data_IF_608931770911
#
_entry.id   IF_608931770911
#
_cell.length_a   1.000
_cell.length_b   1.000
_cell.length_c   1.000
_cell.angle_alpha   90.00
_cell.angle_beta   90.00
_cell.angle_gamma   90.00
#
_symmetry.space_group_name_H-M   'P 1'
#
loop_
_entity.id
_entity.type
_entity.pdbx_description
1 polymer ?
#
# COMPACT_ATOMS: atom_id res chain seq x y z
N UNK A 1 5.35 15.88 14.96
CA UNK A 1 4.23 16.26 15.47
C UNK A 1 2.68 16.72 14.83
N UNK A 2 1.80 16.02 14.92
CA UNK A 2 0.49 16.05 14.09
C UNK A 2 -0.38 17.41 14.43
N UNK A 3 -0.32 17.38 15.78
CA UNK A 3 -1.28 17.91 16.92
C UNK A 3 -1.14 18.18 17.80
N UNK A 4 -1.78 19.60 18.81
CA UNK A 4 -2.15 19.78 20.05
C UNK A 4 -2.87 19.63 20.54
N UNK A 5 -3.30 18.56 21.77
CA UNK A 5 -5.05 18.08 22.26
C UNK A 5 -4.66 18.52 23.58
N UNK A 6 -5.83 19.14 24.23
CA UNK A 6 -5.56 20.16 25.45
C UNK A 6 -7.19 18.49 26.31
N UNK A 7 -6.19 17.96 27.31
CA UNK A 7 -6.94 16.87 27.73
C UNK A 7 -7.32 17.28 29.02
N UNK A 8 -8.22 17.49 29.90
CA UNK A 8 -8.45 18.02 31.28
C UNK A 8 -8.03 16.69 32.30
N UNK A 9 -8.39 15.18 31.94
CA UNK A 9 -8.10 14.55 33.05
C UNK A 9 -6.29 14.01 32.70
N UNK A 10 -5.58 14.30 31.52
CA UNK A 10 -4.56 14.05 31.37
C UNK A 10 -3.77 15.14 32.26
N UNK A 11 -4.36 16.65 32.71
CA UNK A 11 -2.94 17.71 33.39
C UNK A 11 -3.68 17.41 34.71
N UNK A 12 -5.14 17.25 34.63
CA UNK A 12 -4.98 15.72 36.36
C UNK A 12 -4.19 15.10 36.98
N UNK A 13 -3.77 14.29 36.11
CA UNK A 13 -3.04 13.11 36.28
C UNK A 13 -1.45 13.54 36.42
N UNK A 14 -1.17 14.53 35.34
CA UNK A 14 -0.08 15.24 35.76
C UNK A 14 0.37 15.71 36.77
N UNK A 15 -0.65 16.85 37.57
CA UNK A 15 -0.71 17.64 39.08
C UNK A 15 -0.79 16.44 39.79
N UNK A 16 -0.95 15.73 40.29
CA UNK A 16 -1.12 14.29 40.87
C UNK A 16 -0.26 13.77 41.12
N UNK A 17 0.78 13.09 39.84
CA UNK A 17 1.95 12.74 39.88
C UNK A 17 3.12 13.97 40.26
N UNK A 18 3.26 14.49 39.91
CA UNK A 18 3.73 16.09 40.26
C UNK A 18 3.79 16.21 41.60
N UNK A 19 2.77 16.40 42.78
CA UNK A 19 2.70 16.47 43.82
C UNK A 19 2.75 15.41 44.87
N UNK A 20 2.46 13.88 44.01
CA UNK A 20 3.44 12.92 44.59
C UNK A 20 4.74 12.92 44.32
N UNK A 21 5.68 13.26 43.57
CA UNK A 21 6.97 13.59 43.40
C UNK A 21 7.80 14.74 44.84
N UNK A 22 7.15 15.11 45.07
CA UNK A 22 7.19 16.28 46.61
C UNK A 22 6.93 15.43 47.79
N UNK A 23 6.17 14.22 47.96
CA UNK A 23 5.96 13.78 49.16
C UNK A 23 7.13 12.83 49.61
N UNK A 24 7.22 13.18 50.71
CA UNK A 24 8.91 11.94 51.33
C UNK A 24 7.95 11.05 52.31
N UNK A 25 7.37 10.50 51.41
CA UNK A 25 6.74 9.21 52.28
C UNK A 25 7.13 8.01 52.16
N UNK A 26 7.12 6.64 53.24
CA UNK A 26 7.64 5.33 53.31
C UNK A 26 6.94 4.57 51.59
N UNK A 27 5.97 5.19 51.20
CA UNK A 27 5.22 4.37 50.34
C UNK A 27 5.47 5.16 49.01
N UNK A 28 6.06 6.73 48.94
CA UNK A 28 5.95 7.22 47.48
C UNK A 28 6.30 6.66 46.44
N UNK A 29 7.73 6.08 46.40
CA UNK A 29 7.98 5.08 45.04
C UNK A 29 6.88 4.25 44.56
N UNK A 30 6.30 3.50 45.58
CA UNK A 30 4.91 2.42 44.52
C UNK A 30 3.90 3.35 44.00
N UNK A 31 3.55 4.83 44.60
CA UNK A 31 2.53 5.57 44.17
C UNK A 31 3.06 6.73 43.04
N UNK A 32 4.22 6.89 42.82
CA UNK A 32 4.75 7.88 42.02
C UNK A 32 4.68 6.01 40.73
N UNK A 33 5.63 5.15 41.17
CA UNK A 33 5.25 4.11 39.66
C UNK A 33 3.81 3.97 39.34
N UNK A 34 2.83 4.12 40.11
CA UNK A 34 1.11 3.76 40.16
C UNK A 34 0.99 5.28 38.91
N UNK A 35 1.31 6.67 39.49
CA UNK A 35 1.12 7.52 38.46
C UNK A 35 1.91 7.58 37.37
N UNK A 36 3.17 7.24 37.13
CA UNK A 36 3.56 7.32 36.00
C UNK A 36 3.29 6.38 34.84
N UNK A 37 2.45 5.10 35.35
CA UNK A 37 2.01 4.24 34.17
C UNK A 37 0.37 4.75 34.61
N UNK A 38 -0.07 5.36 35.10
CA UNK A 38 -1.83 5.84 34.37
C UNK A 38 -1.22 7.14 33.36
N UNK A 39 -0.14 7.86 33.74
CA UNK A 39 0.15 9.05 32.10
C UNK A 39 0.50 8.13 30.87
N UNK A 40 1.30 7.23 31.31
CA UNK A 40 1.70 6.08 30.01
C UNK A 40 0.13 5.69 29.22
N UNK A 41 -0.86 5.44 30.26
CA UNK A 41 -2.32 4.92 29.68
C UNK A 41 -3.04 5.90 29.61
N UNK A 42 -2.81 6.91 29.58
CA UNK A 42 -3.18 8.13 29.12
C UNK A 42 -2.54 8.54 27.69
N UNK A 43 -1.97 8.04 27.16
CA UNK A 43 -1.15 8.43 26.16
C UNK A 43 0.15 9.25 25.75
N UNK A 44 0.37 9.95 27.15
CA UNK A 44 1.97 10.72 27.27
C UNK A 44 3.01 9.49 26.89
N UNK A 45 3.56 10.44 26.75
CA UNK A 45 5.00 9.82 26.28
C UNK A 45 5.99 9.88 27.21
N UNK A 46 7.17 8.68 27.75
CA UNK A 46 8.14 8.41 28.90
C UNK A 46 8.97 10.17 28.62
N UNK A 47 9.45 10.69 27.61
CA UNK A 47 10.08 11.77 27.35
C UNK A 47 9.28 12.94 27.89
N UNK A 48 8.38 12.97 27.48
CA UNK A 48 7.39 13.94 27.67
C UNK A 48 7.01 14.12 29.31
N UNK A 49 6.70 12.40 30.34
CA UNK A 49 6.31 12.60 31.83
C UNK A 49 7.63 12.72 32.32
N UNK A 50 9.13 12.58 31.77
CA UNK A 50 10.40 12.97 32.46
C UNK A 50 10.66 14.69 31.93
N UNK A 51 10.05 15.29 31.12
CA UNK A 51 10.26 16.58 31.18
C UNK A 51 9.18 17.56 31.91
N UNK A 52 7.78 17.14 32.37
CA UNK A 52 7.11 17.65 33.37
C UNK A 52 7.67 17.01 34.77
N UNK A 53 8.72 16.17 34.75
CA UNK A 53 9.24 16.02 36.51
C UNK A 53 10.10 16.86 36.84
N UNK A 54 10.95 16.93 35.46
CA UNK A 54 12.29 18.15 35.66
C UNK A 54 11.58 19.33 35.73
N UNK A 55 10.62 20.08 35.20
CA UNK A 55 10.28 21.30 34.77
C UNK A 55 9.29 21.47 36.16
N UNK A 56 8.93 20.81 37.17
CA UNK A 56 7.52 20.57 37.96
C UNK A 56 6.75 21.38 37.49
N UNK A 57 5.95 21.52 35.93
CA UNK A 57 5.13 22.38 35.38
C UNK A 57 4.14 20.99 34.93
N UNK A 58 2.68 21.33 34.84
CA UNK A 58 2.08 20.04 34.21
C UNK A 58 1.94 21.23 32.69
N UNK A 59 1.26 20.47 31.65
CA UNK A 59 1.41 20.93 30.48
C UNK A 59 0.08 20.39 29.83
N UNK A 60 -1.00 21.47 29.76
CA UNK A 60 -2.21 21.54 29.88
C UNK A 60 -2.21 20.88 28.25
N UNK A 61 -1.62 21.49 27.26
CA UNK A 61 -1.32 20.28 26.30
C UNK A 61 -0.30 19.18 25.95
N UNK A 62 -0.89 18.36 25.26
CA UNK A 62 -0.04 17.13 25.07
C UNK A 62 0.42 17.17 22.87
N UNK A 63 1.19 17.02 22.54
CA UNK A 63 1.38 16.43 21.15
C UNK A 63 1.22 15.13 20.55
N UNK A 64 0.37 15.28 20.16
CA UNK A 64 0.28 13.70 19.34
C UNK A 64 0.69 13.80 18.12
N UNK A 65 2.02 12.69 18.03
CA UNK A 65 2.38 12.55 17.03
C UNK A 65 2.64 11.36 15.88
N UNK A 66 2.97 11.58 14.75
CA UNK A 66 2.70 10.59 14.09
C UNK A 66 3.43 9.31 14.19
N UNK A 67 3.02 8.10 14.16
CA UNK A 67 3.57 6.73 14.34
C UNK A 67 4.88 6.42 13.49
N UNK A 68 4.35 7.03 12.00
CA UNK A 68 5.30 6.60 10.92
C UNK A 68 5.25 8.04 10.39
N UNK A 69 6.24 7.86 9.15
CA UNK A 69 6.45 9.07 8.00
C UNK A 69 5.37 8.58 6.96
N UNK A 70 4.67 9.52 6.54
CA UNK A 70 3.88 9.11 5.33
C UNK A 70 3.25 10.30 5.25
N UNK A 71 2.21 10.34 4.21
CA UNK A 71 0.70 11.26 3.66
C UNK A 71 -0.21 11.21 4.65
N UNK A 72 -0.92 12.57 5.30
CA UNK A 72 -2.19 12.68 5.74
C UNK A 72 -3.57 12.45 4.59
N UNK A 73 -4.05 11.06 4.85
CA UNK A 73 -4.96 11.29 3.08
C UNK A 73 -6.23 11.67 4.12
N UNK A 74 -6.90 11.60 4.93
CA UNK A 74 -8.03 12.34 6.22
C UNK A 74 -7.31 13.34 7.25
N UNK A 75 -7.96 13.93 7.22
CA UNK A 75 -8.28 15.12 8.69
C UNK A 75 -9.42 14.86 8.83
N UNK A 76 -9.84 14.36 10.26
CA UNK A 76 -11.06 14.12 10.66
C UNK A 76 -10.89 15.05 11.89
N UNK A 77 -10.43 16.21 11.71
CA UNK A 77 -10.79 16.98 13.18
C UNK A 77 -10.20 18.56 12.32
N UNK A 78 -10.64 19.96 13.45
CA UNK A 78 -10.07 20.86 13.20
C UNK A 78 -9.40 21.74 14.28
N UNK A 79 -9.22 23.04 13.64
CA UNK A 79 -8.47 23.43 14.85
C UNK A 79 -9.45 23.78 15.63
N UNK A 80 -9.64 24.46 17.02
CA UNK A 80 -10.25 24.75 18.20
C UNK A 80 -11.85 23.37 17.95
N UNK A 81 -11.84 22.49 17.31
CA UNK A 81 -12.61 21.21 17.63
C UNK A 81 -12.50 20.42 18.73
N UNK A 82 -13.76 19.98 19.25
CA UNK A 82 -13.96 18.74 20.12
C UNK A 82 -13.66 17.55 19.79
N UNK A 83 -13.05 17.19 20.75
CA UNK A 83 -12.63 15.43 20.37
C UNK A 83 -12.94 14.47 21.46
N UNK A 84 -13.63 13.11 20.82
CA UNK A 84 -14.21 12.28 21.90
C UNK A 84 -13.09 11.58 21.99
N UNK A 85 -12.67 10.93 23.11
CA UNK A 85 -12.50 9.13 23.22
C UNK A 85 -12.47 8.31 22.12
N UNK A 86 -11.39 7.72 21.24
CA UNK A 86 -11.99 7.09 20.53
C UNK A 86 -12.03 7.65 18.97
N UNK A 87 -12.25 8.68 18.97
CA UNK A 87 -12.39 9.76 17.27
C UNK A 87 -11.23 9.36 16.69
N UNK A 88 -11.13 9.50 15.29
CA UNK A 88 -10.32 9.52 14.41
C UNK A 88 -10.09 10.51 14.12
N UNK A 89 -8.29 10.91 14.49
CA UNK A 89 -7.94 12.57 14.30
C UNK A 89 -7.48 12.40 12.86
N UNK A 90 -6.71 11.46 12.42
CA UNK A 90 -6.49 11.76 11.18
C UNK A 90 -6.10 10.25 10.47
N UNK A 91 -5.76 10.15 9.05
CA UNK A 91 -5.43 8.75 8.52
C UNK A 91 -3.84 9.52 7.83
N UNK A 92 -2.99 8.14 8.29
CA UNK A 92 -1.78 8.14 7.65
C UNK A 92 -1.85 7.28 6.67
N UNK A 93 -1.17 7.37 5.38
CA UNK A 93 -1.01 6.45 4.24
C UNK A 93 0.74 6.51 3.85
N UNK A 94 1.31 5.46 4.40
CA UNK A 94 2.80 4.99 3.52
C UNK A 94 2.55 4.91 1.96
N UNK A 95 2.55 5.81 1.57
CA UNK A 95 3.32 5.99 -0.40
C UNK A 95 4.08 5.25 -1.10
N UNK A 96 5.32 4.93 -0.12
CA UNK A 96 6.42 4.47 0.04
C UNK A 96 6.30 2.74 -1.49
N UNK A 97 5.13 2.47 -1.17
CA UNK A 97 4.85 1.36 -2.23
C UNK A 97 3.41 1.51 -2.35
N UNK A 98 2.67 1.19 -3.79
CA UNK A 98 1.34 1.58 -3.88
C UNK A 98 1.10 -0.25 -4.30
N UNK A 99 -0.52 -0.58 -4.27
CA UNK A 99 -0.93 -1.44 -4.89
C UNK A 99 -1.59 -1.13 -6.47
N UNK A 100 -1.15 -1.90 -7.29
CA UNK A 100 -2.09 -2.12 -8.33
C UNK A 100 -2.94 -3.68 -8.37
N UNK A 101 -4.54 -3.03 -8.65
CA UNK A 101 -5.24 -4.08 -8.81
C UNK A 101 -5.61 -3.84 -10.36
N UNK A 102 -4.60 -5.42 -10.89
CA UNK A 102 -5.19 -5.91 -12.19
C UNK A 102 -6.30 -6.56 -12.54
N UNK A 103 -7.30 -6.07 -13.15
CA UNK A 103 -8.09 -7.34 -13.76
C UNK A 103 -7.73 -8.54 -14.69
N UNK A 104 -6.90 -9.48 -14.67
CA UNK A 104 -6.88 -10.42 -15.56
C UNK A 104 -8.08 -11.36 -15.88
N UNK A 105 -8.17 -11.46 -17.60
CA UNK A 105 -8.81 -12.71 -18.22
C UNK A 105 -8.28 -13.74 -17.24
N UNK A 106 -9.33 -14.56 -16.81
CA UNK A 106 -9.31 -16.12 -16.39
C UNK A 106 -8.24 -16.85 -17.35
N UNK A 107 -8.31 -16.76 -18.58
CA UNK A 107 -7.35 -17.82 -19.59
C UNK A 107 -6.16 -17.32 -19.24
N UNK A 108 -5.80 -16.03 -18.64
CA UNK A 108 -4.28 -15.28 -18.56
C UNK A 108 -3.56 -15.87 -17.07
N UNK A 109 -4.93 -15.85 -16.50
CA UNK A 109 -4.88 -15.97 -14.60
C UNK A 109 -3.74 -17.10 -14.11
N UNK A 110 -4.13 -18.00 -15.36
CA UNK A 110 -3.17 -19.46 -14.89
C UNK A 110 -2.24 -19.31 -15.20
N UNK A 111 -1.31 -18.48 -16.03
CA UNK A 111 0.19 -18.16 -16.39
C UNK A 111 0.85 -17.43 -15.29
N UNK A 112 0.03 -16.72 -13.69
CA UNK A 112 0.60 -15.65 -13.16
C UNK A 112 0.92 -16.72 -12.19
N UNK A 113 1.95 -15.79 -11.13
CA UNK A 113 2.29 -16.72 -10.25
C UNK A 113 3.01 -15.27 -9.35
N UNK A 114 2.74 -15.39 -8.01
CA UNK A 114 3.26 -14.55 -6.94
C UNK A 114 4.75 -14.77 -6.87
N UNK A 115 5.35 -13.53 -6.58
CA UNK A 115 6.19 -13.12 -7.28
C UNK A 115 7.17 -13.14 -8.53
N UNK A 116 6.12 -13.44 -9.73
CA UNK A 116 6.65 -12.95 -10.48
C UNK A 116 6.54 -11.09 -10.79
N UNK A 117 7.71 -10.73 -11.67
CA UNK A 117 7.65 -9.41 -12.56
C UNK A 117 7.11 -8.90 -13.52
N UNK A 118 6.25 -7.76 -13.31
CA UNK A 118 5.54 -7.48 -14.41
C UNK A 118 5.47 -5.93 -14.66
N UNK A 119 5.76 -5.03 -15.49
CA UNK A 119 5.61 -4.00 -15.61
C UNK A 119 4.18 -3.15 -16.00
N UNK A 120 4.23 -2.16 -15.58
CA UNK A 120 2.89 -1.22 -15.64
C UNK A 120 3.33 0.16 -15.93
N UNK A 121 2.64 0.33 -17.08
CA UNK A 121 2.57 2.13 -17.36
C UNK A 121 1.43 2.62 -17.23
N UNK A 122 1.49 3.75 -16.90
CA UNK A 122 0.58 4.22 -15.87
C UNK A 122 0.09 5.83 -17.34
N UNK A 123 -1.18 5.59 -17.14
CA UNK A 123 -1.65 6.65 -18.74
C UNK A 123 -1.41 8.11 -18.20
N UNK A 124 -1.50 8.24 -16.95
CA UNK A 124 -0.96 9.46 -16.71
C UNK A 124 0.16 10.31 -16.86
N UNK A 125 1.38 9.02 -16.49
CA UNK A 125 2.27 9.60 -16.82
C UNK A 125 3.18 8.61 -18.02
N UNK A 126 3.08 9.66 -19.53
CA UNK A 126 3.47 8.94 -20.94
C UNK A 126 5.26 8.61 -20.91
N UNK A 127 5.21 7.48 -21.62
CA UNK A 127 6.42 7.26 -21.17
C UNK A 127 7.18 6.39 -19.91
N UNK A 128 6.64 6.55 -18.82
CA UNK A 128 7.04 6.27 -17.73
C UNK A 128 6.79 4.37 -17.37
N UNK A 129 7.36 3.49 -17.34
CA UNK A 129 6.99 2.36 -17.20
C UNK A 129 7.47 1.94 -15.38
N UNK A 130 7.02 0.99 -14.77
CA UNK A 130 7.21 0.83 -13.28
C UNK A 130 7.21 -1.01 -13.74
N UNK A 131 8.03 -1.40 -13.27
CA UNK A 131 8.87 -2.68 -13.08
C UNK A 131 7.46 -2.92 -11.33
N UNK A 132 7.00 -3.45 -11.54
CA UNK A 132 6.35 -4.33 -10.40
C UNK A 132 6.49 -5.90 -10.03
N UNK A 133 6.24 -6.27 -8.85
CA UNK A 133 5.56 -7.54 -8.41
C UNK A 133 4.50 -7.85 -8.12
N UNK A 134 4.16 -9.44 -8.73
CA UNK A 134 2.89 -10.20 -8.50
C UNK A 134 2.87 -10.44 -6.93
N UNK A 135 2.19 -9.55 -6.31
CA UNK A 135 1.84 -9.46 -4.69
C UNK A 135 0.86 -10.97 -4.14
N UNK A 136 -0.12 -11.18 -4.67
CA UNK A 136 -1.34 -11.60 -4.56
C UNK A 136 -1.85 -12.00 -5.70
N UNK A 137 -2.46 -13.12 -5.65
CA UNK A 137 -4.02 -13.89 -6.77
C UNK A 137 -5.28 -13.88 -5.90
N UNK A 138 -6.01 -13.33 -6.14
CA UNK A 138 -7.78 -13.25 -5.71
C UNK A 138 -7.95 -14.96 -6.13
N UNK A 139 -8.11 -15.21 -4.85
CA UNK A 139 -9.09 -16.93 -5.43
C UNK A 139 -10.52 -16.81 -6.13
N UNK A 140 -10.92 -15.64 -6.33
CA UNK A 140 -12.19 -15.61 -6.84
C UNK A 140 -11.97 -14.65 -7.71
N UNK A 141 -13.28 -15.25 -8.94
CA UNK A 141 -13.94 -14.89 -10.12
C UNK A 141 -14.57 -14.00 -9.95
N UNK A 142 -14.86 -12.72 -10.81
CA UNK A 142 -15.87 -11.94 -11.08
C UNK A 142 -16.14 -12.18 -11.93
N UNK A 143 -17.91 -12.78 -11.66
CA UNK A 143 -18.53 -13.70 -12.96
C UNK A 143 -19.03 -12.51 -13.91
N UNK A 144 -19.10 -11.10 -13.65
CA UNK A 144 -19.44 -10.62 -14.97
C UNK A 144 -18.55 -10.16 -15.81
N UNK A 145 -17.25 -10.16 -15.15
CA UNK A 145 -16.28 -9.36 -16.26
C UNK A 145 -15.15 -10.88 -17.04
N UNK A 146 -15.42 -11.77 -16.14
CA UNK A 146 -14.86 -13.48 -16.28
C UNK A 146 -13.09 -12.92 -15.89
N UNK A 147 -12.66 -12.15 -15.21
CA UNK A 147 -11.21 -11.94 -14.59
C UNK A 147 -11.19 -11.89 -13.13
N UNK A 148 -10.05 -12.22 -13.25
CA UNK A 148 -9.25 -12.87 -11.56
C UNK A 148 -8.54 -11.18 -10.79
N UNK A 149 -8.76 -10.49 -10.30
CA UNK A 149 -7.61 -9.97 -9.26
C UNK A 149 -6.57 -10.08 -8.99
N UNK A 150 -5.54 -9.71 -9.57
CA UNK A 150 -4.10 -9.33 -8.97
C UNK A 150 -3.55 -8.18 -8.43
N UNK A 151 -3.38 -8.39 -7.64
CA UNK A 151 -2.17 -7.46 -6.20
C UNK A 151 -1.04 -7.37 -6.98
N UNK A 152 -0.54 -6.13 -7.32
CA UNK A 152 0.62 -6.19 -7.81
C UNK A 152 1.38 -4.76 -6.80
N UNK A 153 2.62 -5.26 -6.14
CA UNK A 153 3.24 -3.77 -5.55
C UNK A 153 4.25 -3.09 -6.67
N UNK A 154 3.98 -2.23 -6.36
CA UNK A 154 4.96 -1.12 -7.17
C UNK A 154 5.72 -0.17 -6.64
N UNK A 155 6.77 -0.29 -6.10
CA UNK A 155 7.39 0.87 -6.04
C UNK A 155 7.74 2.35 -6.37
N UNK A 156 7.32 3.26 -5.15
CA UNK A 156 7.42 4.46 -5.31
C UNK A 156 8.00 5.60 -4.51
N UNK A 157 9.32 5.19 -5.10
CA UNK A 157 10.41 6.30 -4.67
C UNK A 157 10.38 7.85 -4.83
N UNK A 158 9.85 7.38 -5.76
CA UNK A 158 9.69 9.52 -6.54
C UNK A 158 8.26 9.29 -6.11
N UNK A 159 7.49 9.24 -5.25
CA UNK A 159 6.19 10.20 -4.80
C UNK A 159 4.86 10.04 -6.28
N UNK A 160 5.43 9.69 -7.33
CA UNK A 160 5.02 9.89 -8.27
C UNK A 160 3.59 9.01 -8.58
N UNK A 161 3.60 7.85 -8.07
CA UNK A 161 2.38 7.12 -7.97
C UNK A 161 1.43 7.37 -7.38
N UNK A 162 0.28 7.54 -7.51
CA UNK A 162 -1.25 8.06 -6.41
C UNK A 162 -2.25 7.05 -6.70
N UNK A 163 -2.48 7.27 -5.12
CA UNK A 163 -3.91 5.90 -5.35
C UNK A 163 -5.16 6.85 -6.54
N UNK A 164 -5.89 5.43 -6.87
CA UNK A 164 -7.22 6.10 -7.76
C UNK A 164 -6.35 6.51 -9.34
N UNK A 165 -5.20 6.19 -9.54
CA UNK A 165 -4.55 6.02 -10.98
C UNK A 165 -5.06 5.05 -11.77
N UNK A 166 -5.00 5.14 -13.03
CA UNK A 166 -5.19 4.26 -13.79
C UNK A 166 -3.61 3.52 -14.21
N UNK A 167 -3.61 2.15 -14.55
CA UNK A 167 -2.57 1.74 -15.34
C UNK A 167 -2.72 0.43 -15.83
N UNK A 168 -2.13 0.10 -17.18
CA UNK A 168 -1.87 -0.89 -18.19
C UNK A 168 -0.71 -1.58 -17.59
N UNK A 169 -0.95 -3.13 -17.43
CA UNK A 169 -0.08 -3.95 -17.08
C UNK A 169 0.15 -4.99 -18.25
N UNK A 170 1.65 -4.83 -18.89
CA UNK A 170 1.78 -5.95 -19.53
C UNK A 170 2.15 -6.97 -18.79
N UNK A 171 2.06 -7.93 -19.38
CA UNK A 171 2.26 -9.53 -18.67
C UNK A 171 3.15 -10.17 -20.14
N UNK A 172 4.54 -10.28 -18.90
CA UNK A 172 5.47 -11.05 -20.19
C UNK A 172 5.04 -12.52 -20.34
N UNK A 173 4.80 -12.69 -21.66
CA UNK A 173 4.61 -13.76 -22.05
C UNK A 173 5.79 -14.70 -21.98
N UNK A 174 5.82 -16.48 -21.88
CA UNK A 174 7.00 -16.95 -22.24
C UNK A 174 7.41 -16.71 -23.38
N UNK A 175 8.93 -16.52 -23.43
CA UNK A 175 9.51 -16.51 -24.82
C UNK A 175 9.70 -17.56 -25.24
N UNK A 176 9.11 -18.39 -25.51
CA UNK A 176 8.98 -19.62 -26.70
C UNK A 176 9.33 -19.65 -27.96
N UNK A 177 10.69 -20.45 -28.20
CA UNK A 177 11.19 -20.63 -29.68
C UNK A 177 10.15 -21.12 -29.94
N UNK A 178 10.09 -20.51 -31.40
CA UNK A 178 8.53 -21.27 -32.28
C UNK A 178 9.11 -20.45 -33.77
N UNK A 179 8.58 -21.82 -34.74
CA UNK A 179 8.64 -21.21 -36.03
C UNK A 179 7.77 -20.20 -36.44
N UNK A 180 8.05 -19.26 -36.55
CA UNK A 180 7.20 -17.93 -36.72
C UNK A 180 7.50 -17.47 -38.58
N UNK A 181 6.23 -17.22 -38.87
CA UNK A 181 6.29 -16.71 -40.09
C UNK A 181 5.08 -15.63 -40.06
N UNK A 182 5.60 -14.54 -41.00
CA UNK A 182 4.68 -13.16 -41.39
C UNK A 182 3.40 -13.64 -40.95
N UNK A 183 2.11 -13.02 -40.64
CA UNK A 183 0.98 -13.17 -40.84
C UNK A 183 0.21 -13.26 -42.30
N UNK A 184 0.61 -12.63 -42.81
CA UNK A 184 0.28 -12.62 -44.44
C UNK A 184 0.62 -13.37 -45.11
N UNK A 185 1.83 -14.56 -45.05
CA UNK A 185 1.86 -15.79 -45.12
C UNK A 185 0.85 -17.09 -44.88
N UNK A 186 -0.07 -16.85 -44.21
CA UNK A 186 -1.05 -17.92 -43.74
C UNK A 186 -2.28 -17.35 -44.48
N UNK A 187 -2.70 -18.14 -45.62
CA UNK A 187 -4.04 -18.44 -46.05
C UNK A 187 -4.99 -19.33 -45.23
N UNK A 188 -5.70 -18.50 -44.14
CA UNK A 188 -6.96 -19.24 -44.03
C UNK A 188 -8.05 -19.48 -45.14
N UNK A 189 -8.66 -20.83 -45.06
CA UNK A 189 -9.55 -21.17 -46.23
C UNK A 189 -10.88 -22.12 -45.95
N UNK A 190 -11.22 -21.35 -44.14
CA UNK A 190 -12.41 -21.66 -43.58
C UNK A 190 -12.03 -22.73 -42.84
N UNK A 191 -11.89 -23.85 -43.92
CA UNK A 191 -11.73 -25.36 -42.98
C UNK A 191 -10.61 -25.09 -42.52
N UNK A 192 -8.97 -24.73 -42.74
CA UNK A 192 -7.95 -25.02 -42.71
C UNK A 192 -6.46 -23.99 -42.61
N UNK A 193 -5.59 -23.60 -42.33
CA UNK A 193 -4.89 -22.68 -42.17
C UNK A 193 -3.63 -23.60 -43.18
N UNK A 194 -3.12 -22.80 -44.16
CA UNK A 194 -2.09 -23.04 -44.75
C UNK A 194 -0.83 -21.89 -45.07
N UNK A 195 0.06 -22.63 -45.20
CA UNK A 195 1.50 -21.44 -46.25
C UNK A 195 1.88 -22.35 -46.81
N UNK A 196 2.07 -21.31 -48.00
CA UNK A 196 2.78 -21.79 -49.40
C UNK A 196 4.40 -22.03 -48.91
N UNK A 197 4.83 -23.69 -49.19
CA UNK A 197 6.41 -23.35 -49.10
C UNK A 197 7.21 -23.59 -50.01
N UNK A 198 8.10 -22.88 -50.61
CA UNK A 198 9.31 -23.10 -51.87
C UNK A 198 9.75 -24.20 -51.65
N UNK A 199 9.88 -25.45 -52.65
CA UNK A 199 10.56 -26.94 -52.57
C UNK A 199 11.34 -26.98 -53.80
N UNK A 200 12.46 -26.45 -53.73
CA UNK A 200 13.21 -26.54 -54.73
C UNK A 200 12.89 -25.40 -55.90
N UNK A 201 11.89 -26.28 -57.20
CA UNK A 201 11.07 -24.77 -58.25
C UNK A 201 10.39 -24.52 -58.47
N UNK A 202 9.55 -25.45 -57.53
CA UNK A 202 8.20 -25.74 -57.29
C UNK A 202 7.62 -24.92 -55.78
N UNK A 203 6.31 -24.89 -55.79
CA UNK A 203 5.68 -24.54 -54.51
C UNK A 203 4.52 -25.30 -53.98
N UNK A 204 4.33 -25.67 -52.94
CA UNK A 204 3.44 -26.14 -52.38
C UNK A 204 2.54 -25.75 -51.11
N UNK A 205 1.30 -25.79 -51.24
CA UNK A 205 0.24 -25.76 -49.76
C UNK A 205 0.81 -26.74 -48.46
N UNK A 206 1.29 -26.47 -47.38
CA UNK A 206 1.33 -26.98 -46.36
C UNK A 206 0.19 -26.76 -45.04
N UNK A 207 -0.19 -27.71 -44.59
CA UNK A 207 -1.27 -27.57 -43.43
C UNK A 207 -0.69 -27.10 -41.68
N UNK A 208 -1.07 -25.98 -41.77
CA UNK A 208 -0.15 -25.22 -40.47
C UNK A 208 -1.30 -25.19 -38.89
N UNK A 209 -0.95 -25.79 -38.03
CA UNK A 209 -1.56 -25.01 -36.73
C UNK A 209 -0.67 -23.41 -37.06
N UNK A 210 -1.87 -22.66 -36.19
CA UNK A 210 -0.83 -21.65 -35.70
C UNK A 210 -1.44 -21.45 -34.03
N UNK A 211 -0.07 -21.02 -33.19
CA UNK A 211 -0.31 -21.08 -31.79
C UNK A 211 -0.83 -19.57 -31.27
N UNK A 212 -0.80 -19.26 -30.13
CA UNK A 212 -1.15 -17.77 -29.82
C UNK A 212 0.06 -16.95 -30.19
#
# INVERSE_FOLDING_TARGET
>A
KLADVYAPELLAAQQEYLALLKLEISDAETLRAAARTRLKLLGMAENEIAAIARSGQANPRFGVYAPASGFITELGVRQGGQIMPGANLMQLADLSTVWLIAEVPERDAGRLKPGETVEARLESLPGVTVAGRVSYIYPTLDAATRSVRVRIELPNRQGQLRPGMYASVALAGRVREALAVPTESVIATGTRKVVIVKDGDSFRPAAVETGL
#
